data_IF_670976682435
#
_entry.id   IF_670976682435
#
_cell.length_a   1.000
_cell.length_b   1.000
_cell.length_c   1.000
_cell.angle_alpha   90.00
_cell.angle_beta   90.00
_cell.angle_gamma   90.00
#
_symmetry.space_group_name_H-M   'P 1'
#
loop_
_entity.id
_entity.type
_entity.pdbx_description
1 polymer ?
#
# COMPACT_ATOMS: atom_id res chain seq x y z
N UNK A 1 13.98 10.52 -11.15
CA UNK A 1 13.48 9.03 -10.94
C UNK A 1 12.60 8.98 -10.08
N UNK A 2 11.25 8.81 -10.02
CA UNK A 2 10.45 8.65 -8.89
C UNK A 2 9.49 7.02 -8.73
N UNK A 3 9.78 6.75 -7.27
CA UNK A 3 8.96 5.58 -6.83
C UNK A 3 7.12 5.64 -6.54
N UNK A 4 6.46 4.96 -7.00
CA UNK A 4 5.13 4.49 -6.89
C UNK A 4 4.30 3.79 -6.79
N UNK A 5 3.87 3.30 -5.66
CA UNK A 5 3.17 2.08 -5.31
C UNK A 5 1.47 1.86 -5.90
N UNK A 6 2.09 0.29 -6.83
CA UNK A 6 0.48 0.35 -7.42
C UNK A 6 -0.25 -1.38 -6.82
N UNK A 7 -1.28 -1.13 -6.30
CA UNK A 7 -1.70 -2.51 -6.53
C UNK A 7 -2.43 -2.97 -7.72
N UNK A 8 -2.43 -4.46 -8.33
CA UNK A 8 -2.15 -4.64 -9.36
C UNK A 8 -3.20 -5.89 -8.85
N UNK A 9 -4.52 -5.89 -9.70
CA UNK A 9 -5.57 -7.11 -9.97
C UNK A 9 -5.65 -7.57 -11.18
N UNK A 10 -5.34 -9.17 -10.94
CA UNK A 10 -4.93 -9.93 -12.28
C UNK A 10 -6.68 -10.64 -12.44
N UNK A 11 -7.47 -10.28 -13.24
CA UNK A 11 -9.02 -11.67 -13.67
C UNK A 11 -8.67 -12.84 -14.00
N UNK A 12 -9.26 -13.47 -13.78
CA UNK A 12 -8.91 -14.53 -14.44
C UNK A 12 -8.34 -15.28 -15.81
N UNK A 13 -8.89 -13.70 -16.29
CA UNK A 13 -9.17 -13.99 -18.01
C UNK A 13 -7.21 -13.61 -18.87
N UNK A 14 -6.68 -12.99 -17.69
CA UNK A 14 -5.45 -12.17 -18.18
C UNK A 14 -4.42 -12.32 -16.60
N UNK A 15 -4.39 -13.50 -15.80
CA UNK A 15 -3.85 -14.03 -14.40
C UNK A 15 -2.68 -14.68 -15.02
N UNK A 16 -3.14 -15.46 -16.20
CA UNK A 16 -1.72 -16.71 -16.80
C UNK A 16 -0.79 -15.78 -17.99
N UNK A 17 -1.13 -14.41 -17.82
CA UNK A 17 -0.12 -13.57 -19.23
C UNK A 17 0.78 -13.14 -18.82
N UNK A 18 1.87 -13.02 -19.12
CA UNK A 18 3.15 -12.42 -18.58
C UNK A 18 3.41 -10.48 -19.25
N UNK A 19 2.32 -10.41 -18.43
CA UNK A 19 1.92 -8.78 -18.57
C UNK A 19 3.60 -8.45 -17.55
N UNK A 20 3.32 -8.42 -16.55
CA UNK A 20 4.54 -7.41 -15.86
C UNK A 20 5.93 -7.76 -16.56
N UNK A 21 6.06 -8.29 -16.92
CA UNK A 21 7.27 -8.99 -17.77
C UNK A 21 7.31 -7.56 -19.26
N UNK A 22 6.45 -7.67 -19.50
CA UNK A 22 5.70 -6.88 -20.69
C UNK A 22 6.17 -5.25 -20.50
N UNK A 23 5.63 -4.82 -19.40
CA UNK A 23 5.59 -4.04 -18.25
C UNK A 23 6.72 -3.21 -18.41
N UNK A 24 8.00 -3.95 -17.95
CA UNK A 24 9.49 -3.74 -17.96
C UNK A 24 10.28 -3.62 -19.13
N UNK A 25 10.00 -4.61 -19.89
CA UNK A 25 10.48 -4.61 -21.69
C UNK A 25 10.22 -3.40 -22.41
N UNK A 26 8.92 -3.37 -22.73
CA UNK A 26 8.37 -2.24 -23.46
C UNK A 26 7.70 -0.56 -23.38
N UNK A 27 8.59 -0.69 -21.93
CA UNK A 27 8.04 0.46 -20.96
C UNK A 27 9.69 0.81 -20.26
N UNK A 28 10.16 0.22 -20.24
CA UNK A 28 11.54 0.68 -19.37
C UNK A 28 11.64 1.02 -17.66
N UNK A 29 9.83 0.06 -17.59
CA UNK A 29 10.31 0.08 -16.34
C UNK A 29 10.80 -0.62 -14.94
N UNK A 30 11.42 -0.58 -14.25
CA UNK A 30 11.65 -0.87 -13.13
C UNK A 30 10.83 -1.44 -11.82
N UNK A 31 10.94 -2.58 -11.05
CA UNK A 31 9.47 -2.90 -9.87
C UNK A 31 10.05 -3.49 -8.79
N UNK A 32 9.52 -3.22 -7.78
CA UNK A 32 9.97 -4.20 -6.46
C UNK A 32 8.70 -4.92 -6.05
N UNK A 33 8.76 -5.86 -5.66
CA UNK A 33 7.12 -6.61 -5.32
C UNK A 33 7.04 -6.64 -3.80
N UNK A 34 6.07 -6.07 -3.22
CA UNK A 34 6.23 -5.69 -1.55
C UNK A 34 5.19 -7.22 -1.00
N UNK A 35 3.99 -7.39 -1.99
CA UNK A 35 3.10 -8.32 -1.78
C UNK A 35 2.41 -9.11 -2.95
N UNK A 36 2.52 -10.49 -3.02
CA UNK A 36 1.90 -11.32 -4.33
C UNK A 36 0.90 -11.89 -3.47
N UNK A 37 -0.44 -12.21 -4.33
CA UNK A 37 -1.25 -13.62 -4.28
C UNK A 37 -1.74 -13.78 -5.40
N UNK A 38 -1.43 -14.91 -5.27
CA UNK A 38 -1.78 -15.67 -6.54
C UNK A 38 -2.81 -17.29 -6.52
N UNK A 39 -3.98 -16.42 -7.08
CA UNK A 39 -5.04 -18.04 -7.02
C UNK A 39 -5.35 -18.60 -8.54
N UNK A 40 -4.52 -19.21 -9.02
CA UNK A 40 -3.96 -20.22 -10.24
C UNK A 40 -5.34 -19.85 -10.59
N UNK A 41 -6.03 -19.93 -12.05
CA UNK A 41 -6.97 -20.21 -12.55
C UNK A 41 -7.96 -19.02 -12.26
N UNK A 42 -8.03 -18.39 -11.02
CA UNK A 42 -8.94 -17.13 -10.36
C UNK A 42 -8.73 -16.12 -10.36
N UNK A 43 -7.57 -15.51 -9.78
CA UNK A 43 -7.15 -13.96 -9.51
C UNK A 43 -5.76 -14.19 -8.87
N UNK A 44 -5.51 -12.73 -9.34
CA UNK A 44 -4.10 -12.45 -8.81
C UNK A 44 -4.30 -11.05 -8.31
N UNK A 45 -3.63 -10.89 -7.15
CA UNK A 45 -3.12 -9.30 -6.80
C UNK A 45 -1.51 -9.51 -6.48
N UNK A 46 -1.26 -8.32 -6.92
CA UNK A 46 0.54 -7.73 -6.98
C UNK A 46 0.25 -6.62 -6.78
N UNK A 47 1.24 -6.30 -5.26
CA UNK A 47 1.55 -4.83 -4.69
C UNK A 47 2.48 -4.53 -4.80
N UNK A 48 2.99 -3.75 -5.88
CA UNK A 48 4.37 -3.48 -6.53
C UNK A 48 4.73 -2.00 -6.43
N UNK A 49 5.80 -1.86 -5.77
CA UNK A 49 6.74 -0.20 -6.20
C UNK A 49 7.24 -0.05 -7.44
N UNK A 50 7.06 1.10 -8.72
CA UNK A 50 7.33 0.78 -9.87
C UNK A 50 8.15 2.42 -9.77
N UNK A 51 9.75 2.26 -10.25
CA UNK A 51 10.83 2.85 -10.52
C UNK A 51 10.98 3.61 -11.83
N UNK A 52 10.64 4.79 -11.93
CA UNK A 52 10.66 5.19 -13.16
C UNK A 52 10.35 6.70 -13.32
N UNK A 53 10.57 7.23 -14.43
CA UNK A 53 10.32 8.46 -14.89
C UNK A 53 8.74 9.32 -15.18
N UNK A 54 8.20 10.27 -15.03
CA UNK A 54 7.21 10.24 -15.22
C UNK A 54 6.12 10.30 -16.55
N UNK A 55 7.15 10.36 -17.47
CA UNK A 55 6.35 10.09 -18.36
C UNK A 55 6.22 8.28 -18.79
N UNK A 56 7.61 7.86 -18.14
CA UNK A 56 6.66 6.42 -18.83
C UNK A 56 6.16 5.48 -17.44
N UNK A 57 5.95 6.30 -16.32
CA UNK A 57 4.90 5.61 -15.42
C UNK A 57 3.44 6.00 -16.52
N UNK A 58 3.25 6.82 -17.12
CA UNK A 58 1.92 6.91 -17.13
C UNK A 58 1.43 5.99 -18.60
N UNK A 59 2.77 5.80 -19.62
CA UNK A 59 2.48 4.66 -20.31
C UNK A 59 2.82 3.40 -19.97
N UNK A 60 3.05 3.38 -19.08
CA UNK A 60 2.90 1.96 -18.55
C UNK A 60 1.54 1.71 -17.50
N UNK A 61 1.40 2.37 -16.42
CA UNK A 61 -0.39 2.62 -16.36
C UNK A 61 -1.45 2.49 -17.46
N UNK A 62 -1.05 2.77 -18.63
CA UNK A 62 -1.88 2.91 -19.50
C UNK A 62 -2.04 1.43 -20.44
N UNK A 63 -0.79 0.84 -20.51
CA UNK A 63 -0.68 -0.41 -21.19
C UNK A 63 -1.39 -1.45 -19.58
N UNK A 64 -1.45 -1.37 -18.80
CA UNK A 64 -1.97 -2.07 -17.45
C UNK A 64 -3.15 -2.09 -17.73
N UNK A 65 -3.85 -1.08 -17.94
CA UNK A 65 -5.44 -0.74 -18.25
C UNK A 65 -5.83 -1.78 -19.37
N UNK A 66 -5.26 -1.25 -20.15
CA UNK A 66 -5.23 -1.80 -21.86
C UNK A 66 -5.69 -3.16 -21.80
N UNK A 67 -4.62 -3.86 -21.17
CA UNK A 67 -4.47 -5.38 -20.98
C UNK A 67 -5.57 -5.85 -20.13
N UNK A 68 -6.06 -5.08 -19.41
CA UNK A 68 -7.30 -5.18 -18.00
C UNK A 68 -6.85 -5.43 -16.87
N UNK A 69 -5.72 -5.46 -16.53
CA UNK A 69 -5.17 -5.43 -15.18
C UNK A 69 -6.13 -3.77 -14.39
N UNK A 70 -6.77 -4.29 -13.16
CA UNK A 70 -7.41 -3.27 -12.36
C UNK A 70 -6.12 -2.55 -12.04
N UNK A 71 -5.80 -1.60 -11.99
CA UNK A 71 -4.47 -1.00 -11.33
C UNK A 71 -5.64 0.06 -10.19
N UNK A 72 -4.72 0.13 -8.99
CA UNK A 72 -5.09 0.69 -7.67
C UNK A 72 -3.82 1.35 -7.02
N UNK A 73 -4.16 2.59 -6.98
CA UNK A 73 -2.87 3.49 -6.72
C UNK A 73 -3.07 2.87 -5.29
N UNK A 74 -1.71 2.80 -4.20
CA UNK A 74 -1.89 2.95 -3.01
C UNK A 74 -1.75 3.97 -1.99
N UNK A 75 -2.49 4.63 -1.83
CA UNK A 75 -2.04 4.93 -0.14
C UNK A 75 -1.72 3.93 1.03
N UNK A 76 -0.36 3.56 1.35
CA UNK A 76 0.03 2.45 2.14
C UNK A 76 -0.03 3.57 3.17
N UNK A 77 -1.64 3.27 4.00
CA UNK A 77 -2.32 3.73 4.89
C UNK A 77 -2.06 3.34 6.00
N UNK A 78 -1.69 3.73 7.26
CA UNK A 78 -2.10 2.91 8.56
C UNK A 78 -3.29 3.55 8.98
N UNK A 79 -4.71 2.96 9.32
CA UNK A 79 -5.83 3.19 9.74
C UNK A 79 -6.17 3.17 11.38
N UNK A 80 -6.39 4.17 12.35
CA UNK A 80 -6.92 3.64 13.40
C UNK A 80 -8.22 3.61 13.39
N UNK A 81 -9.04 2.09 13.73
CA UNK A 81 -10.24 2.28 14.33
C UNK A 81 -10.85 3.26 15.78
N UNK A 82 -11.47 4.39 15.74
CA UNK A 82 -11.71 4.89 16.66
C UNK A 82 -12.67 4.40 17.92
N UNK A 83 -13.26 3.66 17.10
CA UNK A 83 -14.63 2.94 18.18
C UNK A 83 -13.93 1.96 18.43
N UNK A 84 -12.68 1.33 18.60
CA UNK A 84 -12.06 0.06 19.27
C UNK A 84 -11.21 0.54 19.66
N UNK A 85 -10.51 1.99 19.32
CA UNK A 85 -9.33 2.11 20.23
C UNK A 85 -9.57 2.66 21.41
N UNK A 86 -8.81 1.81 22.96
CA UNK A 86 -9.02 2.31 23.89
C UNK A 86 -8.15 3.07 24.28
N UNK A 87 -6.94 3.85 23.63
CA UNK A 87 -6.38 5.01 23.97
C UNK A 87 -5.07 4.37 24.74
N UNK A 88 -4.61 2.87 24.89
CA UNK A 88 -3.84 2.27 25.71
C UNK A 88 -2.13 2.74 25.45
N UNK A 89 -2.14 3.22 24.34
CA UNK A 89 -0.92 3.51 24.13
C UNK A 89 0.81 3.10 23.65
N UNK A 90 -0.33 1.49 23.56
CA UNK A 90 1.25 0.28 23.18
C UNK A 90 1.57 0.72 22.02
N UNK A 91 0.88 1.24 20.97
CA UNK A 91 1.58 1.85 19.20
C UNK A 91 2.73 2.57 19.43
N UNK A 92 2.18 3.65 20.34
CA UNK A 92 3.42 4.71 20.39
C UNK A 92 4.91 4.42 20.83
N UNK A 93 4.92 2.96 21.75
CA UNK A 93 6.14 2.55 22.20
C UNK A 93 7.23 1.75 21.12
N UNK A 94 6.32 1.68 19.77
CA UNK A 94 6.76 0.76 18.68
C UNK A 94 6.93 1.87 17.52
N UNK A 95 6.38 2.89 17.63
CA UNK A 95 6.02 3.67 16.39
C UNK A 95 7.62 4.68 16.25
N UNK A 96 8.49 4.18 14.73
CA UNK A 96 9.65 5.04 14.85
C UNK A 96 9.91 6.22 14.72
N UNK A 97 9.02 6.41 14.00
CA UNK A 97 8.81 8.40 13.49
C UNK A 97 8.36 9.55 14.25
N UNK A 98 7.35 8.41 15.60
CA UNK A 98 6.90 9.58 16.41
C UNK A 98 5.25 9.84 15.85
N UNK A 99 5.00 9.34 14.60
CA UNK A 99 3.76 9.33 14.10
C UNK A 99 2.27 9.06 15.32
N UNK A 100 2.84 8.08 16.24
CA UNK A 100 2.05 7.33 17.44
C UNK A 100 2.39 8.58 18.45
N UNK A 101 1.98 9.12 19.33
CA UNK A 101 2.81 10.02 20.76
C UNK A 101 1.02 9.95 21.40
N UNK A 102 1.42 10.36 22.53
CA UNK A 102 0.75 10.87 23.69
C UNK A 102 0.39 12.16 24.08
N UNK A 103 -0.52 13.11 23.66
CA UNK A 103 -0.81 14.52 23.95
C UNK A 103 -0.93 14.59 25.39
N UNK A 104 0.09 15.14 25.99
CA UNK A 104 -0.29 15.67 27.29
C UNK A 104 -0.37 16.83 28.13
N UNK A 105 -1.60 17.18 28.86
CA UNK A 105 -1.98 16.68 29.52
C UNK A 105 -3.54 15.67 29.53
N UNK A 106 -4.08 15.70 28.29
CA UNK A 106 -5.22 15.21 27.79
C UNK A 106 -5.33 13.61 28.14
N UNK A 107 -3.82 13.16 27.61
CA UNK A 107 -3.82 11.32 27.77
C UNK A 107 -3.92 10.36 26.68
N UNK A 108 -4.71 11.44 25.40
CA UNK A 108 -5.29 10.64 24.40
C UNK A 108 -3.63 10.57 23.72
N UNK A 109 -3.92 9.24 22.67
CA UNK A 109 -3.12 9.08 21.83
C UNK A 109 -3.29 9.53 20.46
N UNK A 110 -2.95 10.91 19.59
CA UNK A 110 -2.18 11.27 18.49
C UNK A 110 -1.89 10.41 17.66
N UNK A 111 -2.35 10.74 16.17
CA UNK A 111 -1.90 10.12 14.93
C UNK A 111 -1.88 10.73 13.92
N UNK A 112 -0.27 11.21 13.93
CA UNK A 112 -0.04 12.62 12.47
C UNK A 112 0.36 11.17 11.55
N UNK A 113 -0.70 10.94 10.70
CA UNK A 113 -1.07 10.08 9.60
C UNK A 113 0.82 10.80 8.38
N UNK A 114 0.73 12.01 8.19
CA UNK A 114 1.89 12.30 7.58
C UNK A 114 2.91 12.13 7.56
N UNK A 115 3.46 11.78 9.25
CA UNK A 115 4.44 11.42 9.55
C UNK A 115 4.69 9.69 9.60
N UNK A 116 3.83 9.11 9.22
CA UNK A 116 3.68 7.59 9.07
C UNK A 116 4.49 6.92 8.08
N UNK A 117 5.47 6.06 8.82
CA UNK A 117 5.88 5.53 7.75
C UNK A 117 5.68 4.08 6.88
N UNK A 118 4.39 3.88 7.16
CA UNK A 118 3.82 2.51 7.20
C UNK A 118 4.25 1.64 7.24
N UNK A 119 4.65 1.18 8.23
CA UNK A 119 5.94 0.27 8.99
C UNK A 119 4.96 -1.06 9.20
N UNK A 120 3.89 -0.36 9.98
CA UNK A 120 3.22 -1.90 10.48
C UNK A 120 3.41 -2.30 11.75
N UNK A 121 3.98 -1.73 11.96
CA UNK A 121 4.74 -2.35 13.79
C UNK A 121 3.19 -2.27 15.09
N UNK A 122 2.82 -1.03 14.68
CA UNK A 122 1.15 -0.32 15.11
C UNK A 122 0.16 -1.65 14.82
N UNK A 123 0.53 -2.05 14.13
CA UNK A 123 -1.10 -3.14 13.64
C UNK A 123 -0.17 -4.72 14.51
N UNK A 124 0.38 -4.49 15.00
CA UNK A 124 0.95 -5.98 15.64
C UNK A 124 0.91 -5.59 17.04
N UNK A 125 1.40 -4.82 17.26
CA UNK A 125 1.48 -4.15 18.75
C UNK A 125 -0.06 -4.23 19.72
N UNK A 126 -1.05 -3.48 18.34
CA UNK A 126 -2.52 -3.33 18.93
C UNK A 126 -3.38 -4.18 19.55
N UNK A 127 -3.78 -4.72 20.92
CA UNK A 127 -4.00 -5.83 21.54
C UNK A 127 -5.62 -5.85 21.01
N UNK A 128 -6.21 -4.82 20.68
CA UNK A 128 -7.76 -4.59 20.68
C UNK A 128 -7.69 -4.56 19.43
N UNK A 129 -6.48 -5.08 18.26
CA UNK A 129 -6.68 -5.31 16.87
C UNK A 129 -7.15 -3.78 15.96
N UNK A 130 -7.26 -2.13 16.57
CA UNK A 130 -7.65 -1.04 15.89
C UNK A 130 -7.48 -0.21 15.23
N UNK A 131 -5.66 -1.24 15.14
CA UNK A 131 -4.36 -0.46 14.13
C UNK A 131 -4.76 -1.66 12.89
N UNK A 132 -5.37 -0.93 11.87
CA UNK A 132 -5.18 -1.62 10.57
C UNK A 132 -4.93 -1.19 9.60
N UNK A 133 -4.03 -1.68 8.22
CA UNK A 133 -3.13 -1.46 6.92
C UNK A 133 -4.93 -1.08 6.45
N UNK A 134 -4.61 0.42 5.81
CA UNK A 134 -5.52 0.82 4.41
C UNK A 134 -4.93 0.60 3.22
N UNK A 135 -5.11 -0.24 2.52
CA UNK A 135 -4.99 0.62 1.36
C UNK A 135 -6.05 1.42 0.55
N UNK A 136 -6.13 2.80 0.71
CA UNK A 136 -6.83 3.59 0.23
C UNK A 136 -6.48 4.11 -1.09
N UNK A 137 -7.71 3.68 -2.00
CA UNK A 137 -7.88 4.03 -3.28
C UNK A 137 -7.42 5.48 -3.96
N UNK A 138 -7.22 6.27 -3.20
CA UNK A 138 -7.41 7.66 -3.15
C UNK A 138 -6.08 8.67 -2.92
N UNK A 139 -5.10 8.30 -4.35
CA UNK A 139 -4.34 9.45 -5.21
C UNK A 139 -4.90 9.65 -6.26
N UNK A 140 -6.18 10.77 -6.64
CA UNK A 140 -6.20 11.77 -8.07
C UNK A 140 -5.23 12.31 -7.92
#
# INVERSE_FOLDING_TARGET
MHSRTLVLRFPKEIVDKPIITNLVRDYDLAFNILKAQIFPRKEGMLVMELLCCEHDFTKGVQYLEQVGVLVEPVGHGIHRDEDRCCQCGACTAVCPTGALHVNRPQMEVAFESERCSACELCVKACPVRAMAVTFDKAIA
#
